data_IF_601940212849
#
_entry.id   IF_601940212849
#
_cell.length_a   1.000
_cell.length_b   1.000
_cell.length_c   1.000
_cell.angle_alpha   90.00
_cell.angle_beta   90.00
_cell.angle_gamma   90.00
#
_symmetry.space_group_name_H-M   'P 1'
#
loop_
_entity.id
_entity.type
_entity.pdbx_description
1 polymer ?
#
# COMPACT_ATOMS: atom_id res chain seq x y z
N UNK A 1 5.34 -80.27 20.09
CA UNK A 1 5.89 -79.11 20.80
C UNK A 1 7.17 -78.22 20.31
N UNK A 2 7.93 -78.96 19.75
CA UNK A 2 9.03 -78.25 19.05
C UNK A 2 9.18 -77.85 17.81
N UNK A 3 8.00 -78.07 16.85
CA UNK A 3 7.26 -76.96 15.88
C UNK A 3 6.32 -76.08 15.81
N UNK A 4 5.96 -76.03 16.86
CA UNK A 4 4.56 -74.82 17.32
C UNK A 4 5.60 -73.84 17.70
N UNK A 5 6.99 -74.11 18.43
CA UNK A 5 8.00 -73.10 19.37
C UNK A 5 8.63 -72.44 17.86
N UNK A 6 9.31 -73.23 16.70
CA UNK A 6 9.54 -72.63 15.48
C UNK A 6 9.01 -71.74 15.22
N UNK A 7 7.61 -71.83 14.81
CA UNK A 7 6.22 -70.55 14.23
C UNK A 7 6.23 -69.79 14.83
N UNK A 8 6.02 -69.85 16.30
CA UNK A 8 6.06 -68.60 17.21
C UNK A 8 7.39 -67.96 17.33
N UNK A 9 8.12 -68.08 17.07
CA UNK A 9 10.06 -67.66 16.95
C UNK A 9 9.94 -66.77 15.75
N UNK A 10 9.37 -67.32 14.37
CA UNK A 10 9.78 -66.90 13.09
C UNK A 10 8.34 -65.83 12.77
N UNK A 11 7.20 -65.63 13.80
CA UNK A 11 5.74 -64.64 13.87
C UNK A 11 6.55 -63.72 14.85
N UNK A 12 7.40 -63.59 15.15
CA UNK A 12 7.98 -62.80 16.61
C UNK A 12 9.04 -62.22 15.93
N UNK A 13 10.16 -62.65 15.07
CA UNK A 13 10.65 -62.49 13.66
C UNK A 13 10.07 -61.19 12.80
N UNK A 14 8.55 -61.74 12.05
CA UNK A 14 8.31 -60.87 11.23
C UNK A 14 7.52 -59.48 12.04
N UNK A 15 7.15 -59.86 12.91
CA UNK A 15 7.01 -58.79 13.84
C UNK A 15 7.53 -57.35 14.09
N UNK A 16 8.90 -57.74 14.40
CA UNK A 16 9.88 -56.65 14.53
C UNK A 16 10.59 -56.20 13.61
N UNK A 17 10.49 -56.82 12.30
CA UNK A 17 10.74 -56.07 10.83
C UNK A 17 9.96 -55.39 10.55
N UNK A 18 8.20 -55.04 10.61
CA UNK A 18 7.25 -54.32 10.66
C UNK A 18 7.72 -53.10 11.40
N UNK A 19 8.15 -53.09 12.64
CA UNK A 19 8.29 -51.65 13.13
C UNK A 19 9.37 -50.92 12.86
N UNK A 20 10.09 -51.06 11.78
CA UNK A 20 11.76 -50.20 11.12
C UNK A 20 10.70 -49.03 9.84
N UNK A 21 9.75 -49.12 9.49
CA UNK A 21 8.87 -47.96 8.93
C UNK A 21 9.14 -47.04 9.16
N UNK A 22 10.10 -46.48 9.72
CA UNK A 22 10.72 -45.06 9.69
C UNK A 22 9.46 -44.27 8.61
N UNK A 23 8.40 -44.33 8.54
CA UNK A 23 7.61 -43.03 7.76
C UNK A 23 8.72 -41.97 8.14
N UNK A 24 9.37 -41.33 6.80
CA UNK A 24 10.04 -39.82 7.10
C UNK A 24 9.07 -39.32 7.27
N UNK A 25 8.72 -38.70 8.12
CA UNK A 25 7.30 -37.71 8.85
C UNK A 25 8.18 -36.49 7.69
N UNK A 26 7.25 -36.17 6.85
CA UNK A 26 7.64 -35.06 5.73
C UNK A 26 7.48 -33.67 7.60
N UNK A 27 8.77 -33.19 7.40
CA UNK A 27 9.23 -32.48 7.96
C UNK A 27 8.36 -31.41 7.70
N UNK A 28 7.54 -30.82 8.06
CA UNK A 28 6.39 -29.93 8.12
C UNK A 28 6.87 -28.70 7.21
N UNK A 29 6.73 -28.33 6.42
CA UNK A 29 7.40 -27.52 5.05
C UNK A 29 7.02 -26.24 6.13
N UNK A 30 8.23 -25.43 5.93
CA UNK A 30 8.23 -24.27 7.07
C UNK A 30 7.11 -23.13 6.02
N UNK A 31 6.32 -22.70 6.72
CA UNK A 31 5.04 -21.56 5.65
C UNK A 31 5.44 -20.34 6.24
N UNK A 32 4.94 -19.16 5.89
CA UNK A 32 4.42 -17.89 6.35
C UNK A 32 2.85 -17.58 5.79
N UNK A 33 2.30 -16.56 6.35
CA UNK A 33 0.94 -16.61 5.79
C UNK A 33 1.20 -14.68 5.49
N UNK A 34 1.18 -14.12 4.50
CA UNK A 34 1.32 -12.79 4.00
C UNK A 34 0.01 -12.27 3.83
N UNK A 35 -0.24 -11.45 4.08
CA UNK A 35 -1.93 -10.45 4.26
C UNK A 35 -1.79 -8.54 3.50
N UNK A 36 -1.86 -8.87 2.27
CA UNK A 36 -1.16 -7.56 1.53
C UNK A 36 -3.00 -6.74 1.00
N UNK A 37 -2.61 -6.12 -0.40
CA UNK A 37 -3.46 -5.34 -0.78
C UNK A 37 -3.76 -6.25 -2.00
N UNK A 38 -4.84 -6.15 -2.48
CA UNK A 38 -5.82 -6.87 -4.24
C UNK A 38 -4.54 -6.70 -5.22
N UNK A 39 -3.91 -7.41 -6.14
CA UNK A 39 -3.65 -7.40 -7.15
C UNK A 39 -1.90 -6.44 -6.88
N UNK A 40 -1.33 -6.84 -5.66
CA UNK A 40 -0.12 -5.84 -5.17
C UNK A 40 1.37 -6.54 -5.33
N UNK A 41 1.25 -7.91 -5.88
CA UNK A 41 2.07 -8.88 -6.35
C UNK A 41 2.20 -9.84 -7.41
N UNK A 42 3.25 -9.91 -8.04
CA UNK A 42 3.07 -10.83 -9.30
C UNK A 42 3.48 -12.07 -8.38
N UNK A 43 2.31 -12.96 -8.66
CA UNK A 43 2.19 -14.36 -8.39
C UNK A 43 3.31 -15.43 -8.24
N UNK A 44 3.88 -14.93 -9.54
CA UNK A 44 5.49 -15.62 -10.01
C UNK A 44 6.78 -15.34 -8.97
N UNK A 45 6.62 -14.12 -8.04
CA UNK A 45 7.81 -14.00 -6.87
C UNK A 45 7.65 -14.44 -5.75
N UNK A 46 6.17 -15.07 -5.65
CA UNK A 46 5.61 -15.96 -4.24
C UNK A 46 5.84 -17.41 -4.45
N UNK A 47 6.21 -18.08 -6.06
CA UNK A 47 6.84 -19.07 -6.38
C UNK A 47 8.16 -19.35 -6.01
N UNK A 48 8.74 -17.99 -6.40
CA UNK A 48 10.32 -18.30 -6.65
C UNK A 48 10.95 -17.95 -5.44
N UNK A 49 9.81 -17.03 -4.37
CA UNK A 49 10.69 -17.63 -2.75
C UNK A 49 10.91 -18.69 -2.30
N UNK A 50 9.55 -19.11 -2.65
CA UNK A 50 8.73 -20.91 -2.12
C UNK A 50 10.17 -21.75 -2.71
N UNK A 51 10.62 -21.71 -4.05
CA UNK A 51 11.49 -22.65 -4.55
C UNK A 51 12.67 -21.85 -4.26
N UNK A 52 13.30 -20.89 -3.87
CA UNK A 52 14.66 -20.51 -3.39
C UNK A 52 15.07 -20.98 -2.08
N UNK A 53 13.71 -21.10 -0.82
CA UNK A 53 13.67 -20.95 0.30
C UNK A 53 13.48 -22.27 0.91
N UNK A 54 12.59 -22.81 0.56
CA UNK A 54 11.42 -23.97 0.74
C UNK A 54 10.46 -23.56 1.61
N UNK A 55 10.21 -22.14 2.02
CA UNK A 55 9.32 -21.90 2.16
C UNK A 55 7.78 -21.34 1.94
N UNK A 56 6.75 -22.33 2.11
CA UNK A 56 5.65 -22.18 1.29
C UNK A 56 5.34 -20.83 1.79
N UNK A 57 4.22 -19.86 0.74
CA UNK A 57 3.78 -18.87 1.17
C UNK A 57 2.22 -18.77 0.49
N UNK A 58 1.61 -18.80 2.15
CA UNK A 58 0.04 -18.74 2.01
C UNK A 58 0.04 -17.14 1.99
N UNK A 59 -0.78 -16.28 0.63
CA UNK A 59 -0.82 -15.46 0.33
C UNK A 59 -2.55 -14.76 0.49
N UNK A 60 -2.99 -13.96 1.29
CA UNK A 60 -4.34 -13.66 1.45
C UNK A 60 -4.33 -11.71 0.98
N UNK A 61 -5.69 -11.64 0.49
CA UNK A 61 -5.90 -10.04 0.26
C UNK A 61 -6.78 -9.23 1.52
N UNK A 62 -6.92 -7.88 1.43
CA UNK A 62 -8.09 -7.02 1.74
C UNK A 62 -7.71 -6.14 1.06
N UNK A 63 -8.83 -5.14 1.25
CA UNK A 63 -9.62 -3.95 0.36
C UNK A 63 -9.07 -2.69 1.03
N UNK A 64 -9.10 -2.66 2.57
CA UNK A 64 -8.97 -1.44 3.31
C UNK A 64 -8.53 -1.73 4.60
N UNK A 65 -7.43 -0.69 4.79
CA UNK A 65 -6.53 -0.76 5.96
C UNK A 65 -7.25 -0.99 7.33
N UNK A 66 -8.85 -0.60 7.39
CA UNK A 66 -9.96 -0.68 8.26
C UNK A 66 -10.43 -2.25 8.36
N UNK A 67 -9.89 -3.29 7.04
CA UNK A 67 -10.74 -4.44 6.94
C UNK A 67 -9.24 -5.41 7.35
N UNK A 68 -8.24 -4.82 7.37
CA UNK A 68 -6.56 -5.23 7.99
C UNK A 68 -6.62 -5.32 9.67
N UNK A 69 -7.26 -4.03 9.95
CA UNK A 69 -6.94 -3.46 11.35
C UNK A 69 -8.09 -4.80 11.95
N UNK A 70 -9.00 -4.83 11.55
CA UNK A 70 -10.70 -5.87 11.95
C UNK A 70 -9.86 -7.27 12.10
N UNK A 71 -9.29 -7.72 11.20
CA UNK A 71 -8.61 -8.56 10.87
C UNK A 71 -7.81 -9.07 11.68
N UNK A 72 -6.68 -8.25 11.97
CA UNK A 72 -5.42 -8.37 12.50
C UNK A 72 -6.00 -8.41 14.44
N UNK A 73 -7.13 -7.89 14.89
CA UNK A 73 -7.38 -7.70 15.58
C UNK A 73 -8.43 -8.75 16.35
N UNK A 74 -9.38 -9.09 15.55
CA UNK A 74 -10.99 -9.52 15.79
C UNK A 74 -10.87 -11.07 15.34
N UNK A 75 -10.10 -11.41 14.33
CA UNK A 75 -9.37 -12.60 14.06
C UNK A 75 -8.80 -13.74 14.67
N UNK A 76 -8.91 -15.12 14.28
CA UNK A 76 -7.89 -16.14 14.99
C UNK A 76 -6.77 -16.28 14.41
N UNK A 77 -6.75 -15.76 12.97
CA UNK A 77 -5.88 -15.85 11.68
C UNK A 77 -5.18 -15.27 12.25
N UNK A 78 -3.66 -15.36 11.82
CA UNK A 78 -2.29 -15.39 12.31
C UNK A 78 -1.64 -14.86 11.05
N UNK A 79 -1.17 -13.70 10.69
CA UNK A 79 -0.12 -13.37 9.85
C UNK A 79 1.13 -13.57 9.82
N UNK A 80 2.60 -13.37 9.48
CA UNK A 80 3.46 -13.57 9.71
C UNK A 80 4.45 -12.09 8.90
N UNK A 81 3.40 -11.62 8.20
CA UNK A 81 3.91 -10.31 7.24
C UNK A 81 2.12 -9.65 6.96
N UNK A 82 2.28 -8.59 6.80
CA UNK A 82 1.23 -7.49 6.76
C UNK A 82 1.79 -6.00 5.96
N UNK A 83 1.22 -5.32 4.72
CA UNK A 83 1.46 -4.61 4.13
C UNK A 83 0.47 -3.41 4.63
N UNK A 84 0.28 -2.64 5.43
CA UNK A 84 -0.21 -1.46 5.95
C UNK A 84 -0.04 -0.25 5.17
N UNK A 85 -0.74 0.84 5.38
CA UNK A 85 -0.27 2.23 4.79
C UNK A 85 0.15 3.08 6.31
N UNK A 86 0.71 3.87 5.96
CA UNK A 86 1.63 5.12 7.11
C UNK A 86 0.80 5.09 8.28
N UNK A 87 -0.59 5.81 8.56
CA UNK A 87 -1.23 5.87 9.22
C UNK A 87 -1.74 4.64 10.24
N UNK A 88 -1.83 3.68 9.28
CA UNK A 88 -2.49 2.17 10.06
C UNK A 88 -0.85 1.88 10.81
N UNK A 89 -0.08 1.58 9.94
CA UNK A 89 0.95 1.75 10.53
C UNK A 89 1.15 2.45 11.63
N UNK A 90 1.41 3.72 12.25
CA UNK A 90 1.40 4.39 13.17
C UNK A 90 0.53 3.56 14.63
N UNK A 91 -0.71 3.65 13.82
CA UNK A 91 -2.05 2.84 14.77
C UNK A 91 -1.55 1.67 15.30
N UNK A 92 -1.11 0.81 14.32
CA UNK A 92 -0.21 -0.89 15.18
C UNK A 92 1.04 -0.44 15.80
N UNK A 93 1.65 0.02 15.48
CA UNK A 93 2.95 0.39 16.32
C UNK A 93 2.55 0.78 18.17
N UNK A 94 1.90 2.01 18.43
CA UNK A 94 0.71 2.40 19.60
C UNK A 94 0.05 1.32 20.09
N UNK A 95 -0.64 0.99 19.43
CA UNK A 95 -1.42 -0.45 20.14
C UNK A 95 -0.48 -1.54 20.63
N UNK A 96 0.89 -1.83 20.15
CA UNK A 96 1.34 -2.86 20.39
C UNK A 96 1.36 -3.60 19.87
N UNK A 97 0.65 -4.00 17.97
CA UNK A 97 0.04 -4.74 17.59
C UNK A 97 1.41 -5.17 16.45
N UNK A 98 2.26 -4.52 16.46
CA UNK A 98 3.56 -5.22 15.77
C UNK A 98 4.80 -5.59 16.46
N UNK A 99 5.78 -6.36 15.94
CA UNK A 99 6.53 -6.21 16.73
C UNK A 99 7.98 -5.45 16.07
N UNK A 100 9.06 -5.19 16.68
CA UNK A 100 10.58 -4.49 16.46
C UNK A 100 11.27 -5.88 15.27
N UNK A 101 11.19 -5.46 14.13
CA UNK A 101 11.99 -6.25 13.19
C UNK A 101 14.03 -6.31 13.27
N UNK A 102 14.39 -7.43 13.31
CA UNK A 102 15.96 -7.52 13.42
C UNK A 102 16.39 -7.23 12.25
N UNK A 103 17.31 -6.09 11.79
CA UNK A 103 17.44 -5.55 10.90
C UNK A 103 18.37 -6.46 10.31
N UNK A 104 19.53 -7.11 11.64
CA UNK A 104 20.59 -7.74 10.77
C UNK A 104 20.04 -9.29 10.11
N UNK A 105 18.78 -9.47 10.03
CA UNK A 105 18.71 -10.63 9.39
C UNK A 105 17.53 -10.09 7.79
N UNK A 106 17.51 -8.74 7.79
CA UNK A 106 17.41 -8.00 6.82
C UNK A 106 18.29 -7.06 5.57
N UNK A 107 19.96 -7.50 4.92
CA UNK A 107 21.00 -7.03 4.75
C UNK A 107 20.41 -6.13 3.58
N UNK A 108 19.18 -6.21 2.68
CA UNK A 108 19.12 -5.72 1.71
C UNK A 108 17.97 -4.81 2.53
N UNK A 109 18.14 -3.82 3.61
CA UNK A 109 17.09 -2.78 3.74
C UNK A 109 18.10 -1.90 3.36
N UNK A 110 19.68 -2.06 3.28
CA UNK A 110 20.32 -0.58 2.78
C UNK A 110 20.24 -0.62 1.55
N UNK A 111 19.31 -1.65 0.28
CA UNK A 111 19.75 -1.24 -0.92
C UNK A 111 17.96 -0.21 -0.85
N UNK A 112 17.50 0.27 0.07
CA UNK A 112 16.21 1.03 0.59
C UNK A 112 16.58 2.46 0.24
N UNK A 113 16.05 3.64 -0.67
CA UNK A 113 16.41 4.57 -0.69
C UNK A 113 16.35 5.63 0.59
N UNK A 114 17.38 6.49 0.66
CA UNK A 114 17.84 6.91 2.06
C UNK A 114 16.31 8.12 2.57
N UNK A 115 15.67 8.28 1.19
CA UNK A 115 14.63 9.51 1.33
C UNK A 115 13.43 9.09 1.85
N UNK A 116 13.57 7.68 1.98
CA UNK A 116 12.22 6.62 2.64
C UNK A 116 12.14 5.52 3.74
N UNK A 117 13.70 5.88 4.10
CA UNK A 117 14.21 5.74 5.52
C UNK A 117 13.62 6.79 6.64
N UNK A 118 13.39 6.16 8.20
CA UNK A 118 13.08 7.04 9.27
C UNK A 118 11.34 8.15 8.61
N UNK A 119 10.36 7.51 8.35
CA UNK A 119 9.32 7.97 8.13
C UNK A 119 8.82 8.28 9.38
N UNK A 120 7.99 9.73 9.14
CA UNK A 120 7.18 10.13 10.47
C UNK A 120 6.46 9.16 11.17
N UNK A 121 5.77 8.08 10.45
CA UNK A 121 5.22 6.69 11.36
C UNK A 121 5.72 6.02 12.61
N UNK A 122 7.01 5.62 11.48
CA UNK A 122 8.54 4.94 12.04
C UNK A 122 9.92 5.69 12.18
N UNK A 123 10.33 6.31 12.90
CA UNK A 123 10.94 7.17 12.92
C UNK A 123 12.70 6.84 13.38
N UNK A 124 12.63 5.35 13.96
CA UNK A 124 13.80 4.75 13.92
C UNK A 124 13.62 3.16 13.10
N UNK A 125 12.78 2.95 12.31
CA UNK A 125 12.61 2.10 11.29
C UNK A 125 12.60 1.30 12.34
N UNK A 126 12.19 1.13 13.13
CA UNK A 126 12.41 -0.41 13.99
C UNK A 126 11.25 -1.37 14.06
N UNK A 127 9.92 -0.70 13.34
CA UNK A 127 9.23 -2.16 12.89
C UNK A 127 8.15 -2.08 11.39
N UNK A 128 8.77 -1.24 10.42
CA UNK A 128 8.39 -1.11 9.25
C UNK A 128 9.43 -1.30 8.21
N UNK A 129 8.77 -1.78 7.13
CA UNK A 129 10.10 -1.64 6.02
C UNK A 129 9.29 -1.09 4.67
N UNK A 130 9.76 -0.58 3.75
CA UNK A 130 9.68 0.12 2.98
C UNK A 130 8.80 -0.92 1.19
N UNK A 131 7.70 -1.03 0.87
CA UNK A 131 7.11 -2.03 -0.34
C UNK A 131 6.79 -1.15 -1.19
N UNK A 132 6.14 -0.16 -1.49
CA UNK A 132 6.06 0.60 -2.02
C UNK A 132 5.66 2.64 -1.84
N UNK A 133 5.68 3.43 -2.77
CA UNK A 133 5.22 4.63 -2.23
C UNK A 133 4.99 5.13 -3.59
N UNK A 134 4.53 6.76 -3.22
CA UNK A 134 3.87 7.66 -4.43
C UNK A 134 2.91 8.83 -3.93
N UNK A 135 2.56 9.42 -4.64
CA UNK A 135 2.03 10.80 -4.44
C UNK A 135 0.36 10.81 -4.57
N UNK A 136 -0.23 11.69 -3.96
CA UNK A 136 -1.67 12.28 -4.57
C UNK A 136 -0.88 13.46 -5.18
N UNK A 137 -2.26 13.71 -6.52
CA UNK A 137 -1.98 15.12 -6.87
C UNK A 137 -3.19 15.09 -8.40
N UNK A 138 -3.01 16.00 -9.04
CA UNK A 138 -4.31 16.10 -10.16
C UNK A 138 -3.39 15.20 -11.39
N UNK A 139 -4.68 14.47 -11.84
CA UNK A 139 -4.38 13.53 -13.43
C UNK A 139 -5.69 14.63 -14.26
N UNK A 140 -5.13 15.90 -15.23
CA UNK A 140 -5.91 15.97 -16.21
C UNK A 140 -5.43 16.05 -17.84
N UNK A 141 -6.71 16.18 -18.59
CA UNK A 141 -6.73 16.46 -19.97
C UNK A 141 -6.42 17.72 -20.64
N UNK A 142 -5.06 17.72 -20.74
CA UNK A 142 -4.01 18.86 -21.60
C UNK A 142 -4.78 18.86 -22.89
N UNK A 143 -4.94 18.09 -23.77
CA UNK A 143 -6.24 18.82 -24.82
C UNK A 143 -7.24 19.75 -24.25
N UNK A 144 -7.78 19.38 -23.21
CA UNK A 144 -8.95 19.80 -22.83
C UNK A 144 -8.94 21.40 -22.23
N UNK A 145 -8.19 20.98 -20.72
CA UNK A 145 -7.68 22.06 -19.93
C UNK A 145 -6.49 22.94 -20.28
N UNK A 146 -6.71 24.06 -20.80
CA UNK A 146 -5.98 24.89 -20.61
C UNK A 146 -5.11 26.16 -20.25
N UNK A 147 -5.91 25.70 -18.85
CA UNK A 147 -5.13 27.00 -17.66
C UNK A 147 -4.25 26.00 -17.33
N UNK A 148 -2.96 26.63 -16.77
CA UNK A 148 -2.28 25.81 -15.85
C UNK A 148 -2.93 25.41 -14.31
N UNK A 149 -2.31 24.23 -14.72
CA UNK A 149 -2.80 23.21 -13.57
C UNK A 149 -1.23 23.06 -12.86
N UNK A 150 -1.21 23.91 -11.81
CA UNK A 150 -0.43 23.79 -10.89
C UNK A 150 -0.65 24.11 -9.05
N UNK A 151 -2.26 24.14 -9.23
CA UNK A 151 -2.29 24.14 -7.78
C UNK A 151 -4.06 24.04 -7.70
N UNK A 152 -4.47 22.83 -6.30
CA UNK A 152 -5.63 22.88 -6.38
C UNK A 152 -6.96 23.99 -6.50
N UNK A 153 -6.28 24.48 -6.47
CA UNK A 153 -7.78 26.18 -7.02
C UNK A 153 -8.28 25.31 -8.24
N UNK A 154 -7.54 24.69 -8.96
CA UNK A 154 -8.05 24.50 -10.48
C UNK A 154 -9.12 24.00 -10.18
N UNK A 155 -9.45 22.71 -9.02
CA UNK A 155 -10.38 21.92 -8.93
C UNK A 155 -12.00 22.93 -8.42
N UNK A 156 -11.79 24.13 -8.14
CA UNK A 156 -12.47 24.85 -7.64
C UNK A 156 -12.98 26.20 -8.79
N UNK A 157 -12.41 26.06 -10.12
CA UNK A 157 -12.96 26.51 -11.45
C UNK A 157 -13.75 26.12 -11.98
N UNK A 158 -14.81 27.02 -11.93
CA UNK A 158 -16.50 27.10 -12.47
C UNK A 158 -16.04 26.49 -14.24
N UNK A 159 -15.40 27.37 -14.93
CA UNK A 159 -15.01 26.88 -16.28
C UNK A 159 -14.90 25.25 -15.96
N UNK A 160 -14.72 24.30 -15.82
CA UNK A 160 -14.49 23.06 -15.58
C UNK A 160 -15.66 22.30 -14.59
N UNK A 161 -16.76 23.02 -14.37
CA UNK A 161 -18.12 22.51 -14.17
C UNK A 161 -18.47 20.94 -14.52
N UNK A 162 -19.09 20.48 -13.87
CA UNK A 162 -19.19 18.68 -14.37
C UNK A 162 -18.21 17.79 -14.94
N UNK A 163 -16.72 18.62 -15.02
CA UNK A 163 -15.61 17.70 -15.46
C UNK A 163 -14.49 17.30 -14.39
N UNK A 164 -15.03 17.18 -13.29
CA UNK A 164 -13.93 17.49 -11.81
C UNK A 164 -14.51 16.32 -11.19
N UNK A 165 -13.74 14.93 -11.61
CA UNK A 165 -13.81 14.10 -9.81
C UNK A 165 -13.00 14.40 -9.06
N UNK A 166 -13.35 13.91 -7.65
CA UNK A 166 -12.77 13.96 -6.72
C UNK A 166 -12.78 12.73 -6.23
N UNK A 167 -11.90 11.86 -5.33
CA UNK A 167 -11.93 10.59 -4.51
C UNK A 167 -12.90 10.60 -3.47
N UNK A 168 -12.98 9.28 -3.49
CA UNK A 168 -14.49 9.24 -2.59
C UNK A 168 -13.91 8.49 -1.26
N UNK A 169 -13.33 9.79 -0.71
CA UNK A 169 -12.16 8.90 0.46
C UNK A 169 -12.56 10.62 1.21
N UNK A 170 -12.91 10.13 2.36
CA UNK A 170 -13.00 11.39 4.08
C UNK A 170 -11.42 12.05 3.76
N UNK A 171 -10.54 11.23 4.20
CA UNK A 171 -8.98 11.70 4.26
C UNK A 171 -8.58 12.35 3.36
N UNK A 172 -7.96 12.21 1.92
CA UNK A 172 -7.56 12.48 0.52
C UNK A 172 -8.54 13.73 0.58
N UNK A 173 -10.00 13.67 0.56
CA UNK A 173 -10.72 15.07 -0.19
C UNK A 173 -11.04 16.06 0.59
N UNK A 174 -10.66 16.01 2.43
CA UNK A 174 -10.37 16.43 2.85
C UNK A 174 -8.95 17.14 3.24
N UNK A 175 -8.10 16.26 2.97
CA UNK A 175 -6.78 16.86 2.83
C UNK A 175 -6.64 17.97 1.16
N UNK A 176 -7.30 17.57 0.38
CA UNK A 176 -6.88 18.33 -0.47
C UNK A 176 -7.71 19.56 -0.16
N UNK A 177 -8.77 20.45 0.38
CA UNK A 177 -9.12 21.25 0.81
C UNK A 177 -8.20 22.14 1.47
N UNK A 178 -7.68 21.14 2.75
CA UNK A 178 -7.14 21.83 4.00
C UNK A 178 -5.36 21.77 3.06
N UNK A 179 -5.24 21.62 2.16
CA UNK A 179 -3.87 21.85 1.71
C UNK A 179 -4.19 22.98 0.69
N UNK A 180 -5.51 23.41 -0.09
CA UNK A 180 -5.33 24.37 -0.75
C UNK A 180 -5.81 25.79 -0.07
N UNK A 181 -6.16 25.24 0.91
CA UNK A 181 -6.05 26.92 2.62
C UNK A 181 -4.92 26.61 3.16
N UNK A 182 -4.00 25.94 2.94
CA UNK A 182 -2.78 25.91 3.56
C UNK A 182 -2.35 25.30 4.72
N UNK A 183 -3.48 24.80 5.18
CA UNK A 183 -3.09 23.73 6.07
C UNK A 183 -2.67 22.20 6.18
N UNK A 184 -2.60 21.81 7.17
CA UNK A 184 -1.78 20.36 7.75
C UNK A 184 -2.91 19.62 6.64
N UNK A 185 -2.88 18.05 6.41
CA UNK A 185 -3.57 17.53 5.80
C UNK A 185 -4.05 16.46 7.16
N UNK A 186 -3.16 16.74 8.21
CA UNK A 186 -4.17 15.98 9.55
C UNK A 186 -4.32 17.17 10.61
N UNK A 187 -4.49 18.13 10.01
CA UNK A 187 -5.37 19.02 11.02
C UNK A 187 -6.26 18.37 12.15
N UNK A 188 -5.75 18.44 13.40
CA UNK A 188 -6.83 18.50 14.51
C UNK A 188 -7.43 19.57 14.85
N UNK A 189 -7.73 21.02 13.99
CA UNK A 189 -8.30 22.16 14.78
C UNK A 189 -9.65 22.17 13.75
N UNK A 190 -10.53 21.90 14.87
CA UNK A 190 -11.68 22.08 14.21
C UNK A 190 -12.30 23.66 13.64
N UNK A 191 -11.76 24.21 13.52
CA UNK A 191 -11.78 25.47 12.33
C UNK A 191 -11.35 25.26 10.98
N UNK A 192 -9.83 24.92 11.17
CA UNK A 192 -9.55 24.17 9.82
C UNK A 192 -10.37 23.62 9.15
N UNK A 193 -11.17 22.73 9.82
CA UNK A 193 -11.78 21.60 9.22
C UNK A 193 -13.21 22.47 8.92
N UNK A 194 -13.65 23.23 9.73
CA UNK A 194 -14.83 23.93 9.66
C UNK A 194 -14.58 24.80 7.93
N UNK A 195 -13.75 25.33 8.09
CA UNK A 195 -12.94 25.94 6.54
C UNK A 195 -12.94 25.00 5.56
N UNK A 196 -12.07 23.79 5.75
CA UNK A 196 -12.25 22.93 4.66
C UNK A 196 -13.38 22.19 4.19
N UNK A 197 -14.38 22.18 5.21
CA UNK A 197 -15.76 21.43 4.87
C UNK A 197 -16.38 22.94 3.73
N UNK A 198 -16.59 24.56 4.57
CA UNK A 198 -17.28 24.85 3.68
C UNK A 198 -16.58 25.12 2.01
N UNK A 199 -15.45 25.14 2.32
CA UNK A 199 -15.10 25.19 0.40
C UNK A 199 -15.19 23.66 -0.22
N UNK A 200 -15.18 22.35 0.27
CA UNK A 200 -15.95 21.06 -0.17
C UNK A 200 -17.59 21.58 -0.70
N UNK A 201 -18.08 22.23 0.35
CA UNK A 201 -19.50 22.34 0.24
C UNK A 201 -20.06 23.34 -1.35
N UNK A 202 -19.20 24.20 -1.25
CA UNK A 202 -18.75 25.22 -2.71
C UNK A 202 -18.64 24.73 -3.71
N UNK A 203 -17.64 23.93 -3.58
CA UNK A 203 -16.69 23.06 -4.92
C UNK A 203 -18.04 21.79 -5.40
N UNK A 204 -18.78 21.20 -4.33
CA UNK A 204 -19.28 20.47 -4.49
C UNK A 204 -20.57 20.33 -5.94
N UNK A 205 -21.07 21.80 -6.61
CA UNK A 205 -21.69 22.28 -7.30
C UNK A 205 -20.67 21.92 -8.57
N UNK A 206 -19.57 21.78 -8.36
CA UNK A 206 -18.05 21.86 -9.92
C UNK A 206 -18.10 20.30 -10.26
N UNK A 207 -18.32 19.44 -9.03
CA UNK A 207 -17.97 18.34 -8.77
C UNK A 207 -19.05 17.33 -9.97
N UNK A 208 -18.55 16.62 -11.00
CA UNK A 208 -18.83 16.00 -11.75
C UNK A 208 -19.20 14.17 -10.66
N UNK A 209 -18.61 14.37 -9.92
CA UNK A 209 -19.06 12.62 -8.55
C UNK A 209 -17.58 12.62 -8.23
N UNK A 210 -17.90 12.17 -6.63
CA UNK A 210 -16.75 11.15 -5.94
C UNK A 210 -16.55 9.88 -6.34
N UNK A 211 -15.66 9.41 -6.92
CA UNK A 211 -15.40 8.47 -6.84
C UNK A 211 -13.86 7.95 -6.59
N UNK A 212 -14.20 6.56 -6.22
CA UNK A 212 -12.90 5.11 -6.31
C UNK A 212 -12.18 4.85 -7.46
N UNK A 213 -11.55 4.04 -7.56
CA UNK A 213 -11.09 3.51 -8.68
C UNK A 213 -11.67 3.38 -9.87
N UNK A 214 -13.27 3.60 -10.33
CA UNK A 214 -13.96 3.96 -11.27
C UNK A 214 -13.80 4.91 -11.69
N UNK A 215 -13.24 5.80 -11.42
CA UNK A 215 -13.00 7.50 -11.87
C UNK A 215 -11.91 7.28 -12.37
N UNK A 216 -10.80 6.15 -12.57
CA UNK A 216 -10.08 5.99 -13.69
C UNK A 216 -10.69 6.12 -15.22
N UNK A 217 -11.57 5.31 -15.73
CA UNK A 217 -11.85 4.79 -16.54
C UNK A 217 -12.60 6.33 -17.55
N UNK A 218 -13.76 7.11 -16.35
CA UNK A 218 -14.49 8.12 -16.74
C UNK A 218 -13.40 9.19 -17.45
N UNK A 219 -12.32 9.55 -16.32
CA UNK A 219 -11.24 10.52 -16.77
C UNK A 219 -10.46 10.06 -18.46
N UNK A 220 -9.89 8.73 -18.12
CA UNK A 220 -9.53 8.21 -19.86
C UNK A 220 -10.21 8.23 -21.23
N UNK A 221 -11.36 7.71 -20.58
CA UNK A 221 -12.22 7.88 -21.60
C UNK A 221 -12.98 9.55 -22.05
N UNK A 222 -12.38 10.49 -21.46
CA UNK A 222 -12.89 12.48 -21.59
C UNK A 222 -14.42 12.32 -21.03
N UNK A 223 -14.94 11.56 -20.59
CA UNK A 223 -16.22 11.92 -19.51
C UNK A 223 -15.57 13.73 -18.66
N UNK A 224 -14.56 13.50 -17.65
CA UNK A 224 -14.52 14.49 -17.21
C UNK A 224 -12.98 14.75 -17.40
N UNK A 225 -12.11 15.55 -17.05
CA UNK A 225 -10.94 16.24 -17.43
C UNK A 225 -9.75 16.62 -16.45
N UNK A 226 -10.77 16.56 -15.26
CA UNK A 226 -9.84 16.77 -14.28
C UNK A 226 -10.16 15.44 -13.16
N UNK A 227 -8.93 15.12 -12.63
CA UNK A 227 -8.97 14.41 -11.17
C UNK A 227 -8.32 14.24 -10.36
N UNK A 228 -8.39 14.55 -8.59
CA UNK A 228 -7.48 13.98 -7.86
C UNK A 228 -7.00 12.33 -8.11
N UNK A 229 -6.23 12.38 -8.16
CA UNK A 229 -5.62 10.71 -8.44
C UNK A 229 -4.52 10.43 -7.22
N UNK A 230 -4.33 8.99 -7.31
CA UNK A 230 -2.63 8.71 -6.68
C UNK A 230 -1.74 8.75 -7.94
N UNK A 231 -0.57 8.59 -7.98
CA UNK A 231 0.29 8.85 -9.13
C UNK A 231 0.77 7.65 -9.58
N UNK A 232 0.56 6.55 -9.48
CA UNK A 232 0.42 4.93 -9.67
C UNK A 232 -0.61 4.87 -10.68
N UNK A 233 -1.86 5.43 -9.91
CA UNK A 233 -2.94 4.87 -11.31
C UNK A 233 -3.12 6.17 -12.26
N UNK A 234 -2.88 7.45 -12.17
CA UNK A 234 -2.35 8.41 -12.97
C UNK A 234 -1.49 7.71 -14.02
N UNK A 235 -0.39 7.48 -13.79
CA UNK A 235 0.87 6.48 -15.11
C UNK A 235 0.55 5.66 -15.42
N UNK A 236 -0.87 4.62 -14.93
CA UNK A 236 -1.49 3.38 -16.07
C UNK A 236 -2.78 4.43 -17.02
N UNK A 237 -3.46 5.40 -16.47
CA UNK A 237 -4.28 6.03 -17.04
C UNK A 237 -3.42 6.70 -18.04
N UNK A 238 -2.49 7.74 -18.00
CA UNK A 238 -1.42 8.22 -18.95
C UNK A 238 -0.85 7.24 -20.26
N UNK A 239 -1.33 6.06 -19.59
CA UNK A 239 -0.21 4.83 -20.83
C UNK A 239 -1.44 4.54 -22.02
N UNK A 240 -2.88 5.03 -21.57
CA UNK A 240 -3.76 4.47 -22.30
C UNK A 240 -4.43 5.38 -22.92
N UNK A 241 -3.81 7.02 -22.57
CA UNK A 241 -4.54 8.04 -23.04
C UNK A 241 -3.02 9.44 -22.56
N UNK A 242 -2.82 9.18 -24.11
CA UNK A 242 -1.67 10.30 -24.10
C UNK A 242 -1.79 11.59 -23.95
N UNK A 243 -2.87 12.39 -23.88
CA UNK A 243 -3.61 13.60 -23.93
C UNK A 243 -3.28 13.62 -21.99
N UNK A 244 -3.81 12.71 -21.60
CA UNK A 244 -3.28 13.13 -20.01
C UNK A 244 -1.88 13.49 -19.35
N UNK A 245 -1.85 14.09 -18.37
CA UNK A 245 -0.87 14.62 -17.40
C UNK A 245 -0.98 14.47 -16.04
N UNK A 246 -0.18 14.72 -15.24
CA UNK A 246 -0.48 14.75 -13.96
C UNK A 246 0.76 15.53 -13.20
N UNK A 247 0.25 16.17 -12.46
CA UNK A 247 0.97 17.29 -10.99
C UNK A 247 0.42 17.05 -9.78
N UNK A 248 1.50 17.51 -8.91
CA UNK A 248 1.45 17.41 -7.49
C UNK A 248 1.70 18.91 -7.50
N UNK A 249 0.46 19.59 -6.68
CA UNK A 249 0.32 21.16 -7.08
C UNK A 249 0.83 21.70 -5.44
N UNK A 250 1.46 23.65 -6.06
CA UNK A 250 2.63 23.96 -5.02
C UNK A 250 2.02 23.63 -4.04
N UNK A 251 0.84 24.16 -3.62
CA UNK A 251 0.02 23.92 -2.34
C UNK A 251 0.92 22.59 -1.30
N UNK A 252 1.03 21.70 -1.62
CA UNK A 252 1.81 20.59 -1.24
C UNK A 252 0.73 19.38 -1.50
N UNK A 253 1.10 18.12 -1.13
CA UNK A 253 0.08 17.07 -1.40
C UNK A 253 0.36 15.67 0.04
N UNK A 254 -0.49 14.62 -0.42
CA UNK A 254 -0.04 13.92 -0.01
C UNK A 254 0.89 13.00 -0.21
N UNK A 255 2.23 12.18 0.52
CA UNK A 255 2.91 11.11 0.12
C UNK A 255 2.79 9.99 0.66
N UNK A 256 1.97 8.79 0.25
CA UNK A 256 1.86 8.05 0.60
C UNK A 256 2.91 6.37 1.27
N UNK A 257 2.97 6.04 1.68
CA UNK A 257 3.85 4.79 1.69
C UNK A 257 2.92 2.98 2.21
N UNK A 258 3.22 2.25 1.90
CA UNK A 258 2.72 0.81 2.27
C UNK A 258 3.91 0.34 2.56
N UNK A 259 3.96 -0.03 3.30
CA UNK A 259 5.09 -1.04 4.26
C UNK A 259 4.97 -2.32 4.65
N UNK A 260 6.18 -3.37 4.95
CA UNK A 260 5.58 -4.52 5.58
C UNK A 260 5.91 -4.40 6.60
N UNK A 261 5.34 -4.98 8.00
CA UNK A 261 5.61 -5.02 9.11
C UNK A 261 5.08 -6.25 9.67
N UNK A 262 5.79 -6.95 10.57
CA UNK A 262 5.64 -8.09 11.22
C UNK A 262 4.34 -8.04 12.47
N UNK A 263 3.08 -8.91 12.31
CA UNK A 263 2.14 -8.83 13.82
C UNK A 263 2.65 -9.27 14.59
N UNK A 264 2.53 -8.79 15.77
CA UNK A 264 3.47 -9.02 17.58
C UNK A 264 2.77 -10.90 17.81
N UNK A 265 2.20 -11.45 17.04
CA UNK A 265 1.37 -12.58 16.97
C UNK A 265 2.41 -13.52 15.74
N UNK A 266 2.61 -13.35 14.83
CA UNK A 266 3.37 -13.63 13.74
C UNK A 266 3.96 -15.23 14.28
N UNK A 267 3.39 -16.18 13.65
CA UNK A 267 4.49 -17.64 13.58
C UNK A 267 5.57 -18.61 13.75
N UNK A 268 6.27 -17.27 12.51
CA UNK A 268 7.52 -17.50 11.34
C UNK A 268 7.88 -16.24 11.59
N UNK A 269 8.90 -15.78 12.47
CA UNK A 269 9.00 -14.43 12.80
C UNK A 269 10.42 -14.54 11.49
N UNK A 270 11.57 -15.71 11.24
CA UNK A 270 12.78 -15.59 10.92
C UNK A 270 11.59 -15.86 9.10
N UNK A 271 10.54 -16.73 9.22
CA UNK A 271 10.33 -16.70 7.47
C UNK A 271 9.96 -15.23 7.24
N UNK A 272 9.41 -14.55 7.98
CA UNK A 272 8.54 -13.29 7.71
C UNK A 272 10.11 -12.53 7.42
N UNK A 273 10.72 -12.59 8.19
CA UNK A 273 12.15 -11.57 7.90
C UNK A 273 12.96 -12.31 6.34
N UNK A 274 12.88 -13.42 6.29
CA UNK A 274 13.54 -13.83 4.73
C UNK A 274 12.92 -13.47 3.97
N UNK A 275 11.31 -13.43 3.49
CA UNK A 275 10.75 -12.55 2.89
C UNK A 275 11.09 -11.13 2.88
N UNK A 276 10.82 -10.28 3.88
CA UNK A 276 11.38 -9.02 3.91
C UNK A 276 12.57 -8.52 3.52
N UNK A 277 13.36 -9.61 3.16
CA UNK A 277 15.07 -9.23 2.71
C UNK A 277 14.71 -9.87 1.24
N UNK A 278 14.26 -10.83 1.07
CA UNK A 278 13.85 -11.08 -0.58
C UNK A 278 13.23 -10.19 -1.30
N UNK A 279 11.96 -9.40 -0.39
CA UNK A 279 11.36 -8.47 -1.12
C UNK A 279 12.13 -7.06 -1.60
N UNK A 280 13.06 -6.87 -0.73
CA UNK A 280 14.15 -5.82 -1.29
C UNK A 280 15.41 -6.31 -2.19
N UNK A 281 15.37 -7.51 -3.02
CA UNK A 281 16.14 -7.57 -3.92
C UNK A 281 15.86 -6.58 -5.20
N UNK A 282 16.85 -6.12 -5.41
CA UNK A 282 16.80 -5.52 -6.75
C UNK A 282 15.81 -5.99 -7.88
N UNK A 283 16.15 -7.29 -8.50
CA UNK A 283 15.43 -7.79 -9.65
C UNK A 283 14.07 -8.32 -9.23
N UNK A 284 13.92 -8.75 -8.42
CA UNK A 284 12.33 -9.19 -7.38
C UNK A 284 11.77 -7.98 -7.39
N UNK A 285 12.37 -6.58 -7.02
CA UNK A 285 11.23 -5.35 -6.72
C UNK A 285 10.83 -5.10 -8.51
N UNK A 286 11.90 -5.01 -9.41
CA UNK A 286 11.98 -4.51 -10.51
C UNK A 286 10.78 -5.70 -11.42
N UNK A 287 11.03 -6.67 -11.12
CA UNK A 287 9.64 -7.47 -11.62
C UNK A 287 8.32 -7.36 -10.94
N UNK A 288 8.44 -6.71 -9.27
CA UNK A 288 7.22 -6.58 -9.19
C UNK A 288 6.46 -5.14 -9.35
N UNK A 289 7.52 -3.87 -9.69
CA UNK A 289 7.16 -3.18 -10.17
C UNK A 289 6.33 -3.49 -12.08
N UNK A 290 6.90 -4.11 -12.62
CA UNK A 290 6.46 -4.56 -13.94
C UNK A 290 5.04 -5.15 -14.00
N UNK A 291 4.83 -5.75 -12.69
CA UNK A 291 3.43 -6.65 -12.91
C UNK A 291 2.68 -5.72 -12.41
N UNK A 292 2.94 -4.65 -11.11
CA UNK A 292 1.86 -3.94 -10.50
C UNK A 292 2.31 -2.42 -11.29
N UNK A 293 2.01 -2.25 -12.47
CA UNK A 293 2.06 -1.21 -13.08
C UNK A 293 1.59 0.13 -12.48
N UNK A 294 2.90 1.60 -11.71
CA UNK A 294 2.12 2.23 -11.57
C UNK A 294 2.88 2.55 -10.48
N UNK A 295 3.17 1.53 -9.61
CA UNK A 295 3.47 1.80 -7.72
C UNK A 295 5.19 1.70 -8.09
N UNK A 296 5.87 2.78 -7.04
CA UNK A 296 7.17 3.18 -7.18
C UNK A 296 7.85 2.30 -6.46
N UNK A 297 9.58 1.97 -6.64
CA UNK A 297 9.52 0.51 -6.00
C UNK A 297 10.24 1.57 -4.71
N UNK A 298 10.58 1.33 -3.42
CA UNK A 298 11.48 1.64 -2.12
C UNK A 298 12.97 1.77 -3.22
N UNK A 299 13.98 0.75 -3.64
CA UNK A 299 14.32 0.12 -3.64
C UNK A 299 15.90 0.76 -4.47
N UNK A 300 16.53 1.20 -4.16
CA UNK A 300 17.87 1.48 -5.16
C UNK A 300 17.79 1.17 -6.38
N UNK A 301 18.50 1.90 -7.31
CA UNK A 301 18.67 1.21 -8.82
C UNK A 301 17.70 0.00 -9.56
N UNK A 302 16.36 0.09 -9.15
CA UNK A 302 15.57 -0.68 -9.52
C UNK A 302 14.93 0.29 -10.89
N UNK A 303 14.54 1.06 -11.02
CA UNK A 303 14.48 2.28 -11.65
C UNK A 303 15.66 2.14 -12.83
N UNK A 304 16.69 1.54 -12.71
CA UNK A 304 17.39 1.21 -14.16
C UNK A 304 17.18 0.10 -15.16
N UNK A 305 16.28 -1.27 -13.96
CA UNK A 305 15.80 -2.32 -14.92
C UNK A 305 14.46 -1.99 -15.59
N UNK A 306 13.75 -0.83 -14.99
CA UNK A 306 11.98 -1.04 -15.71
C UNK A 306 12.52 -0.68 -17.16
N UNK A 307 10.83 -0.73 -17.94
CA UNK A 307 11.28 -0.22 -19.27
C UNK A 307 11.36 1.51 -19.17
N UNK A 308 11.27 2.18 -20.78
CA UNK A 308 11.64 3.50 -20.79
C UNK A 308 10.59 4.26 -20.54
N UNK A 309 9.18 3.34 -20.55
CA UNK A 309 8.35 4.47 -20.24
C UNK A 309 8.05 4.42 -18.92
N UNK A 310 8.30 3.79 -17.87
CA UNK A 310 8.22 3.88 -16.22
C UNK A 310 9.80 4.48 -16.24
N UNK A 311 10.56 4.27 -16.22
CA UNK A 311 11.84 4.83 -15.61
C UNK A 311 11.89 6.38 -15.82
N UNK A 312 11.22 6.47 -17.00
CA UNK A 312 11.77 7.96 -17.58
C UNK A 312 10.00 8.78 -17.38
N UNK A 313 9.57 8.33 -16.63
CA UNK A 313 8.33 8.61 -15.91
C UNK A 313 8.60 9.62 -14.99
N UNK A 314 8.38 11.11 -15.20
CA UNK A 314 8.52 12.18 -13.67
C UNK A 314 6.71 11.88 -12.98
N UNK A 315 5.88 11.20 -12.66
CA UNK A 315 4.77 10.25 -11.89
C UNK A 315 5.39 8.99 -11.21
N UNK A 316 6.56 8.71 -11.17
CA UNK A 316 6.57 7.40 -10.87
C UNK A 316 8.00 7.44 -10.43
N UNK A 317 9.09 8.31 -10.28
CA UNK A 317 10.41 8.77 -10.29
C UNK A 317 10.20 10.56 -10.34
N UNK A 318 9.90 11.37 -9.52
CA UNK A 318 9.67 12.75 -9.47
C UNK A 318 11.02 12.78 -8.92
N UNK A 319 11.44 14.01 -9.44
CA UNK A 319 13.15 14.71 -8.74
C UNK A 319 12.25 15.22 -7.42
N UNK A 320 12.74 14.65 -6.23
CA UNK A 320 12.26 14.68 -4.66
C UNK A 320 12.08 16.03 -4.43
N UNK A 321 13.33 16.70 -5.28
CA UNK A 321 14.43 18.01 -4.33
C UNK A 321 13.30 19.04 -5.19
N UNK A 322 12.51 18.95 -6.45
CA UNK A 322 11.55 20.10 -6.90
C UNK A 322 10.19 19.71 -6.73
N UNK A 323 9.28 18.67 -5.85
CA UNK A 323 8.32 18.78 -5.45
C UNK A 323 7.72 19.36 -4.26
N UNK A 324 6.65 20.03 -4.32
CA UNK A 324 6.21 21.17 -3.28
C UNK A 324 6.25 19.70 -1.94
N UNK A 325 6.09 20.67 -1.21
CA UNK A 325 5.97 20.05 0.47
C UNK A 325 4.99 18.88 0.57
N UNK A 326 5.39 17.91 1.27
CA UNK A 326 4.65 16.52 1.44
C UNK A 326 4.12 16.06 2.39
N UNK A 327 3.25 15.71 2.77
CA UNK A 327 2.91 15.31 4.03
C UNK A 327 2.24 13.88 4.19
N UNK A 328 2.95 12.81 5.12
CA UNK A 328 1.46 11.14 4.95
C UNK A 328 1.07 11.50 5.78
N UNK A 329 0.13 10.82 5.83
CA UNK A 329 -1.14 10.73 6.84
C UNK A 329 -0.75 10.33 7.97
N UNK A 330 -1.49 11.12 9.22
CA UNK A 330 -0.99 10.30 10.49
C UNK A 330 -2.63 9.74 10.97
N UNK A 331 -1.84 8.94 12.22
CA UNK A 331 -3.35 8.14 12.55
C UNK A 331 -3.75 9.26 13.61
N UNK A 332 -4.84 9.30 13.38
CA UNK A 332 -5.59 10.63 14.41
C UNK A 332 -6.78 10.21 15.58
N UNK A 333 -6.20 8.83 15.61
CA UNK A 333 -7.15 8.16 17.15
C UNK A 333 -8.70 8.43 17.20
N UNK A 334 -9.21 8.95 18.26
CA UNK A 334 -10.20 9.51 18.41
C UNK A 334 -10.76 10.80 17.85
N UNK A 335 -10.00 11.47 16.85
CA UNK A 335 -10.45 12.63 16.26
C UNK A 335 -11.02 12.45 15.02
N UNK A 336 -10.37 10.88 14.25
CA UNK A 336 -11.04 10.52 13.07
C UNK A 336 -12.28 10.74 13.24
N UNK A 337 -13.45 10.77 13.92
CA UNK A 337 -14.76 10.65 13.94
C UNK A 337 -15.24 12.24 14.12
N UNK A 338 -14.38 13.26 13.84
CA UNK A 338 -14.31 14.15 13.85
C UNK A 338 -14.56 14.37 11.68
N UNK A 339 -13.48 13.55 11.13
CA UNK A 339 -13.51 13.94 10.01
C UNK A 339 -14.71 13.07 9.51
N UNK A 340 -14.84 11.63 10.09
CA UNK A 340 -16.25 11.32 9.51
C UNK A 340 -17.61 12.39 9.90
N UNK A 341 -17.81 12.75 10.46
CA UNK A 341 -19.18 13.63 10.57
C UNK A 341 -18.90 14.69 9.48
N UNK A 342 -17.92 14.75 9.23
CA UNK A 342 -17.65 16.35 8.36
C UNK A 342 -17.88 15.64 7.29
N UNK A 343 -17.41 14.08 6.80
CA UNK A 343 -17.50 14.02 5.54
C UNK A 343 -18.91 13.40 5.15
N UNK A 344 -19.84 13.05 6.25
CA UNK A 344 -21.37 12.92 6.10
C UNK A 344 -21.95 14.06 6.24
N UNK A 345 -21.22 15.23 6.56
CA UNK A 345 -22.41 16.67 6.43
C UNK A 345 -21.99 17.04 4.91
N UNK A 346 -20.65 17.03 4.52
CA UNK A 346 -20.23 17.27 3.24
C UNK A 346 -21.45 16.07 1.73
N UNK A 347 -21.59 15.26 2.12
CA UNK A 347 -22.23 14.27 1.59
C UNK A 347 -23.30 14.52 1.02
N UNK A 348 -24.26 14.48 2.53
CA UNK A 348 -25.60 14.86 2.88
C UNK A 348 -25.83 16.36 2.28
N UNK A 349 -24.75 17.53 2.29
CA UNK A 349 -25.48 19.00 1.95
C UNK A 349 -26.11 19.22 0.32
N UNK A 350 -27.65 19.32 0.40
CA UNK A 350 -27.82 19.75 -0.77
C UNK A 350 -27.30 20.90 -1.43
N UNK A 351 -27.11 20.75 -2.75
CA UNK A 351 -26.58 21.88 -3.55
C UNK A 351 -27.66 23.02 -3.94
#
# INVERSE_FOLDING_TARGET
MKQMKKIIFAFAILMVLSLTGCGKGKTPKEEIYVYNWGEYIDPQILKDFQKGTGIKVNYDTYASNEDLYIKMTQSQDKYDVVVPSDYMIERLIKEGLVREIDFSKIPNFANVEDILKNPSFDPENKYSVPYFWGTVGIIYNKAEVKDKVDSWNILWNEKYKNQIIMYNSQRDTLGVALKRLGYSLNSTNEKELQEAKKSLIEQKALVYAYLDDDGRDVVVQGDANLSVMYSGDALLMMQQNEDLDYVVPKEGSNIWYDSMVIPKNAQNVEGAEKFINYMLEKEVQAKNVKHCVGYTSPVKGVKELLPDEIKNSKVAYPDMDKLPPLESFKDLGDFIKVYDRIWTEINASNL
#
